data_IF_522310216029
#
_entry.id   IF_522310216029
#
_cell.length_a   1.000
_cell.length_b   1.000
_cell.length_c   1.000
_cell.angle_alpha   90.00
_cell.angle_beta   90.00
_cell.angle_gamma   90.00
#
_symmetry.space_group_name_H-M   'P 1'
#
loop_
_entity.id
_entity.type
_entity.pdbx_description
1 polymer ?
#
# COMPACT_ATOMS: atom_id res chain seq x y z
N UNK A 1 -11.03 24.46 -10.86
CA UNK A 1 -10.10 23.84 -11.50
C UNK A 1 -8.83 23.59 -10.61
N UNK A 2 -7.86 23.92 -10.06
CA UNK A 2 -6.41 23.98 -8.73
C UNK A 2 -7.48 22.49 -8.00
N UNK A 3 -8.52 22.51 -6.96
CA UNK A 3 -8.87 21.68 -6.49
C UNK A 3 -9.02 20.16 -7.43
N UNK A 4 -9.31 20.05 -8.36
CA UNK A 4 -9.58 18.79 -9.44
C UNK A 4 -7.86 17.93 -9.63
N UNK A 5 -7.27 19.60 -10.37
CA UNK A 5 -5.62 18.98 -10.63
C UNK A 5 -5.08 18.35 -8.97
N UNK A 6 -5.09 18.62 -7.77
CA UNK A 6 -5.08 18.60 -7.01
C UNK A 6 -5.21 16.90 -6.24
N UNK A 7 -6.59 16.99 -5.86
CA UNK A 7 -7.70 15.43 -6.41
C UNK A 7 -6.76 14.46 -6.85
N UNK A 8 -6.40 14.82 -8.18
CA UNK A 8 -5.54 14.10 -8.75
C UNK A 8 -4.51 13.37 -8.97
N UNK A 9 -3.85 14.45 -8.76
CA UNK A 9 -2.14 14.86 -8.06
C UNK A 9 -2.14 13.27 -6.97
N UNK A 10 -3.15 13.91 -5.73
CA UNK A 10 -3.16 13.06 -5.01
C UNK A 10 -3.52 11.39 -5.21
N UNK A 11 -4.16 11.38 -5.93
CA UNK A 11 -4.90 9.86 -6.33
C UNK A 11 -3.91 9.02 -6.98
N UNK A 12 -2.87 9.56 -7.81
CA UNK A 12 -1.90 9.04 -8.53
C UNK A 12 -0.77 9.08 -7.31
N UNK A 13 -0.32 9.62 -6.64
CA UNK A 13 0.39 9.42 -5.39
C UNK A 13 0.15 8.44 -4.27
N UNK A 14 -0.74 8.31 -4.03
CA UNK A 14 -1.61 7.29 -2.99
C UNK A 14 -1.31 5.86 -4.04
N UNK A 15 -2.15 5.50 -5.53
CA UNK A 15 -1.50 4.60 -6.08
C UNK A 15 -0.32 4.56 -5.88
N UNK A 16 1.04 5.21 -6.67
CA UNK A 16 2.45 5.02 -6.39
C UNK A 16 2.83 4.18 -4.70
N UNK A 17 2.23 5.16 -3.85
CA UNK A 17 2.63 4.29 -2.56
C UNK A 17 1.92 3.19 -2.14
N UNK A 18 0.49 2.99 -2.68
CA UNK A 18 -0.03 1.67 -2.38
C UNK A 18 0.90 0.19 -3.41
N UNK A 19 1.12 0.93 -4.35
CA UNK A 19 2.11 -0.52 -5.13
C UNK A 19 3.42 -0.32 -4.63
N UNK A 20 3.79 0.49 -4.03
CA UNK A 20 5.38 0.23 -3.70
C UNK A 20 5.20 -0.60 -2.14
N UNK A 21 4.38 -0.25 -1.38
CA UNK A 21 3.70 -1.02 -0.14
C UNK A 21 3.61 -2.46 -0.15
N UNK A 22 2.26 -2.88 -1.68
CA UNK A 22 2.30 -3.98 -1.85
C UNK A 22 3.59 -4.78 -2.44
N UNK A 23 4.90 -4.10 -3.04
CA UNK A 23 6.06 -4.98 -3.54
C UNK A 23 6.99 -5.15 -2.34
N UNK A 24 6.77 -4.02 -1.40
CA UNK A 24 7.45 -3.95 -0.43
C UNK A 24 7.39 -5.68 0.74
N UNK A 25 6.20 -5.17 0.73
CA UNK A 25 5.81 -6.77 1.37
C UNK A 25 5.74 -8.06 1.40
N UNK A 26 5.52 -8.11 -0.29
CA UNK A 26 5.32 -9.43 -1.14
C UNK A 26 7.16 -9.66 -0.99
N UNK A 27 8.30 -8.88 -1.24
CA UNK A 27 9.27 -9.18 -1.38
C UNK A 27 9.64 -9.36 0.04
N UNK A 28 9.03 -9.49 1.36
CA UNK A 28 9.47 -9.51 3.03
C UNK A 28 10.18 -11.13 2.98
N UNK A 29 11.17 -11.63 3.60
CA UNK A 29 11.15 -12.85 4.09
C UNK A 29 9.93 -13.54 4.58
N UNK A 30 10.21 -14.62 4.26
CA UNK A 30 8.85 -15.49 4.64
C UNK A 30 8.89 -15.10 6.56
N UNK A 31 10.12 -15.62 6.87
CA UNK A 31 10.27 -15.90 8.40
C UNK A 31 10.08 -14.28 9.05
N UNK A 32 10.33 -13.34 8.29
CA UNK A 32 9.80 -11.72 8.47
C UNK A 32 8.45 -11.59 8.77
N UNK A 33 7.97 -12.04 7.44
CA UNK A 33 6.54 -11.85 7.52
C UNK A 33 5.28 -12.90 8.39
N UNK A 34 6.36 -14.14 8.92
CA UNK A 34 5.40 -14.93 9.89
C UNK A 34 5.38 -14.08 11.13
N UNK A 35 7.10 -13.46 11.46
CA UNK A 35 6.91 -13.05 12.93
C UNK A 35 6.30 -11.37 12.96
N UNK A 36 5.56 -11.21 12.04
CA UNK A 36 4.46 -9.62 11.18
C UNK A 36 3.18 -10.28 11.69
N UNK A 37 3.03 -11.45 11.59
CA UNK A 37 1.45 -12.26 11.32
C UNK A 37 1.24 -11.42 10.27
N UNK A 38 1.78 -11.43 9.03
CA UNK A 38 1.57 -11.01 7.66
C UNK A 38 1.61 -11.91 6.75
N UNK A 39 0.43 -12.41 6.01
CA UNK A 39 0.12 -13.43 5.07
C UNK A 39 0.03 -13.10 4.04
N UNK A 40 0.90 -14.24 2.96
CA UNK A 40 0.54 -13.29 1.60
C UNK A 40 -0.61 -12.85 0.59
N UNK A 41 -1.76 -13.33 1.37
CA UNK A 41 -2.92 -13.55 1.00
C UNK A 41 -3.59 -12.16 1.35
N UNK A 42 -2.99 -11.19 2.33
CA UNK A 42 -3.12 -9.98 3.66
C UNK A 42 -2.63 -9.11 2.95
N UNK A 43 -1.35 -9.08 2.24
CA UNK A 43 -0.69 -7.80 1.82
C UNK A 43 -1.29 -6.64 1.22
N UNK A 44 -2.12 -7.06 0.30
CA UNK A 44 -3.27 -6.02 -0.50
C UNK A 44 -3.95 -5.22 0.56
N UNK A 45 -4.12 -5.86 1.21
CA UNK A 45 -5.42 -5.33 2.14
C UNK A 45 -4.69 -4.56 3.58
N UNK A 46 -3.42 -4.90 3.98
CA UNK A 46 -2.71 -4.24 4.46
C UNK A 46 -2.34 -2.72 4.02
N UNK A 47 -1.57 -2.95 3.05
CA UNK A 47 -1.16 -1.69 2.01
C UNK A 47 -2.39 -1.06 1.95
N UNK A 48 -3.65 -1.37 1.32
CA UNK A 48 -4.71 -0.52 1.39
C UNK A 48 -4.95 0.39 2.09
N UNK A 49 -4.96 -0.72 3.72
CA UNK A 49 -5.25 0.41 4.79
C UNK A 49 -4.42 1.63 5.19
N UNK A 50 -2.83 0.90 5.08
CA UNK A 50 -2.04 1.84 5.55
C UNK A 50 -1.66 2.99 4.89
N UNK A 51 -2.37 2.83 3.24
CA UNK A 51 -2.00 4.18 2.00
C UNK A 51 -3.37 4.61 2.27
N UNK A 52 -4.37 4.40 1.92
CA UNK A 52 -5.90 4.91 1.64
C UNK A 52 -6.46 4.98 3.43
N UNK A 53 -6.32 4.51 4.59
CA UNK A 53 -7.05 4.76 5.95
C UNK A 53 -8.23 4.16 5.15
N UNK A 54 -8.50 2.80 6.02
CA UNK A 54 -9.74 1.99 5.89
C UNK A 54 -11.35 3.24 5.69
#
# INVERSE_FOLDING_TARGET
MKAFLNRIVTAIRKRAAYEHTVAALSRLPLDVKLDLDIYQGDVRAIAHRAVYGA
#
